data_IF_806370801935
#
_entry.id   IF_806370801935
#
_cell.length_a   1.000
_cell.length_b   1.000
_cell.length_c   1.000
_cell.angle_alpha   90.00
_cell.angle_beta   90.00
_cell.angle_gamma   90.00
#
_symmetry.space_group_name_H-M   'P 1'
#
loop_
_entity.id
_entity.type
_entity.pdbx_description
1 polymer ?
#
# COMPACT_ATOMS: atom_id res chain seq x y z
N UNK A 1 6.95 -14.69 -10.67
CA UNK A 1 5.83 -13.40 -10.18
C UNK A 1 6.64 -12.52 -8.63
N UNK A 2 7.37 -11.21 -9.15
CA UNK A 2 7.82 -10.74 -7.57
C UNK A 2 7.32 -9.20 -7.62
N UNK A 3 7.09 -8.50 -6.21
CA UNK A 3 7.31 -7.25 -6.08
C UNK A 3 8.34 -6.47 -7.16
N UNK A 4 8.14 -5.38 -7.84
CA UNK A 4 9.16 -4.40 -8.54
C UNK A 4 8.78 -2.98 -7.90
N UNK A 5 9.34 -2.10 -8.11
CA UNK A 5 9.46 -0.83 -7.81
C UNK A 5 7.97 -0.01 -7.95
N UNK A 6 6.96 -0.62 -9.32
CA UNK A 6 5.52 -0.26 -9.22
C UNK A 6 4.79 -0.71 -8.30
N UNK A 7 5.00 -1.64 -7.75
CA UNK A 7 4.39 -1.91 -6.31
C UNK A 7 4.57 -0.94 -5.37
N UNK A 8 5.86 -1.27 -4.76
CA UNK A 8 6.56 -0.22 -3.79
C UNK A 8 5.44 0.89 -4.28
N UNK A 9 5.71 1.52 -5.00
CA UNK A 9 5.35 3.09 -5.29
C UNK A 9 3.87 3.00 -5.30
N UNK A 10 3.09 1.87 -5.84
CA UNK A 10 1.52 2.15 -5.85
C UNK A 10 0.75 1.73 -4.01
N UNK A 11 1.74 0.58 -3.44
CA UNK A 11 0.85 0.77 -2.23
C UNK A 11 1.26 2.06 -1.29
N UNK A 12 2.16 3.15 -1.25
CA UNK A 12 2.11 4.15 -0.93
C UNK A 12 1.09 4.97 -1.02
N UNK A 13 1.01 5.28 -2.46
CA UNK A 13 0.05 6.00 -3.11
C UNK A 13 -1.39 5.65 -2.93
N UNK A 14 -1.85 4.67 -2.82
CA UNK A 14 -3.17 3.79 -2.42
C UNK A 14 -2.87 3.70 -0.27
N UNK A 15 -2.47 3.95 0.12
CA UNK A 15 -2.32 4.23 1.59
C UNK A 15 -2.37 5.79 2.00
N UNK A 16 -1.48 6.38 1.26
CA UNK A 16 -2.12 8.14 1.25
C UNK A 16 -3.96 8.27 0.68
N UNK A 17 -4.04 7.99 -0.78
CA UNK A 17 -5.30 7.59 -0.69
C UNK A 17 -6.21 7.46 -0.10
N UNK A 18 -6.31 6.48 0.67
CA UNK A 18 -7.32 5.93 1.74
C UNK A 18 -7.45 6.87 3.27
N UNK A 19 -5.64 7.38 3.58
CA UNK A 19 -5.63 8.08 4.74
C UNK A 19 -6.22 9.77 4.25
N UNK A 20 -6.59 9.71 3.24
CA UNK A 20 -7.04 11.69 2.55
C UNK A 20 -8.63 11.37 2.43
N UNK A 21 -8.71 9.71 2.76
CA UNK A 21 -10.48 9.75 2.05
C UNK A 21 -10.59 9.67 0.51
N UNK A 22 -9.73 9.43 -0.43
CA UNK A 22 -10.08 9.45 -1.80
C UNK A 22 -11.02 8.12 -2.20
N UNK A 23 -11.97 8.54 -3.07
CA UNK A 23 -12.71 7.69 -3.62
C UNK A 23 -11.80 6.74 -4.41
N UNK A 24 -11.43 5.42 -4.48
CA UNK A 24 -10.59 4.42 -4.90
C UNK A 24 -11.47 3.21 -5.72
N UNK A 25 -12.84 3.35 -5.45
CA UNK A 25 -13.68 2.24 -6.18
C UNK A 25 -13.48 1.96 -8.14
N UNK A 26 -12.69 3.02 -8.42
CA UNK A 26 -12.73 3.19 -9.89
C UNK A 26 -11.04 2.42 -10.57
N UNK A 27 -10.60 1.94 -9.44
CA UNK A 27 -9.22 1.47 -9.42
C UNK A 27 -9.36 -0.32 -8.86
N UNK A 28 -10.27 -0.87 -9.33
CA UNK A 28 -10.12 -2.93 -8.77
C UNK A 28 -8.74 -3.33 -8.82
N UNK A 29 -8.39 -3.11 -9.76
CA UNK A 29 -6.54 -4.23 -10.32
C UNK A 29 -6.13 -3.56 -9.51
N UNK A 30 -5.72 -2.09 -8.65
CA UNK A 30 -5.08 -1.34 -8.13
C UNK A 30 -5.29 -1.84 -6.41
N UNK A 31 -6.36 -1.81 -6.24
CA UNK A 31 -6.58 -2.60 -5.20
C UNK A 31 -6.51 -3.98 -4.74
N UNK A 32 -6.30 -4.64 -5.87
CA UNK A 32 -6.37 -6.34 -5.77
C UNK A 32 -4.45 -6.22 -5.89
N UNK A 33 -3.65 -5.52 -6.11
CA UNK A 33 -2.33 -5.57 -6.26
C UNK A 33 -2.12 -4.76 -4.98
N UNK A 34 -2.41 -4.11 -3.99
CA UNK A 34 -2.04 -3.55 -2.92
C UNK A 34 -2.37 -4.59 -1.94
N UNK A 35 -3.61 -5.51 -1.62
CA UNK A 35 -3.77 -6.34 -1.36
C UNK A 35 -3.07 -7.51 -1.31
N UNK A 36 -2.37 -7.98 -2.43
CA UNK A 36 -1.37 -8.74 -2.61
C UNK A 36 -0.36 -8.56 -2.25
N UNK A 37 0.45 -7.15 -2.09
CA UNK A 37 1.87 -6.89 -1.36
C UNK A 37 1.76 -6.61 0.05
N UNK A 38 0.53 -6.05 0.48
CA UNK A 38 0.03 -6.14 1.75
C UNK A 38 0.07 -7.68 2.21
N UNK A 39 -0.26 -9.08 1.89
CA UNK A 39 0.10 -9.97 2.20
C UNK A 39 1.47 -10.58 2.64
N UNK A 40 2.68 -9.74 1.85
CA UNK A 40 4.43 -9.47 2.54
C UNK A 40 4.25 -9.37 3.29
N UNK A 41 4.76 -9.85 4.51
CA UNK A 41 5.68 -9.10 5.76
C UNK A 41 6.42 -8.08 5.56
N UNK A 42 7.13 -7.69 4.12
CA UNK A 42 8.20 -7.09 3.81
C UNK A 42 7.31 -5.15 4.05
N UNK A 43 5.99 -4.92 3.28
CA UNK A 43 5.16 -4.37 3.15
C UNK A 43 4.38 -3.94 4.47
N UNK A 44 4.66 -4.80 4.80
CA UNK A 44 3.48 -4.62 6.32
C UNK A 44 4.46 -3.89 7.35
N UNK A 45 5.68 -4.64 7.54
CA UNK A 45 6.97 -3.93 8.47
C UNK A 45 6.84 -2.43 7.91
N UNK A 46 6.90 -2.22 6.67
CA UNK A 46 7.13 -1.07 6.25
C UNK A 46 5.80 0.28 6.00
N UNK A 47 4.75 -0.26 6.90
CA UNK A 47 3.41 0.63 7.35
C UNK A 47 4.09 1.82 8.12
N UNK A 48 3.26 2.69 7.71
CA UNK A 48 3.89 4.18 8.66
C UNK A 48 3.52 4.15 10.15
N UNK A 49 2.86 3.16 10.44
CA UNK A 49 2.10 2.69 11.56
C UNK A 49 3.12 1.66 12.80
N UNK A 50 3.60 1.38 12.02
CA UNK A 50 5.17 0.20 12.31
C UNK A 50 6.31 0.82 12.44
N UNK A 51 6.37 2.45 12.07
CA UNK A 51 7.94 2.96 12.47
C UNK A 51 8.34 3.18 13.47
N UNK A 52 9.32 3.85 13.99
CA UNK A 52 9.84 3.81 15.30
C UNK A 52 9.64 5.50 15.58
N UNK A 53 9.55 6.29 14.31
CA UNK A 53 8.64 7.90 14.42
C UNK A 53 7.03 8.32 14.30
N UNK A 54 6.68 7.08 14.43
CA UNK A 54 5.12 7.06 14.42
C UNK A 54 4.77 7.42 15.98
N UNK A 55 3.85 8.64 15.61
CA UNK A 55 3.18 8.97 16.76
C UNK A 55 2.06 8.26 17.46
#
# INVERSE_FOLDING_TARGET
DAPTMADVCLVTQIYNAQRFGCDLSAFPSALRINDACLALDAFRDALPENQPDAE
#
